data_IF_167585892803
#
_entry.id   IF_167585892803
#
_cell.length_a   1.000
_cell.length_b   1.000
_cell.length_c   1.000
_cell.angle_alpha   90.00
_cell.angle_beta   90.00
_cell.angle_gamma   90.00
#
_symmetry.space_group_name_H-M   'P 1'
#
loop_
_entity.id
_entity.type
_entity.pdbx_description
1 polymer ?
#
# COMPACT_ATOMS: atom_id res chain seq x y z
N UNK A 1 -50.95 -30.27 29.97
CA UNK A 1 -49.86 -31.25 30.70
C UNK A 1 -49.35 -31.66 29.98
N UNK A 2 -48.41 -31.57 28.85
CA UNK A 2 -47.52 -30.83 28.54
C UNK A 2 -47.23 -30.31 27.02
N UNK A 3 -46.48 -29.34 26.90
CA UNK A 3 -46.61 -28.63 25.20
C UNK A 3 -45.32 -28.94 25.66
N UNK A 4 -44.51 -29.54 24.88
CA UNK A 4 -42.81 -29.68 24.38
C UNK A 4 -42.40 -28.74 23.27
N UNK A 5 -42.04 -27.66 24.38
CA UNK A 5 -41.51 -26.83 23.34
C UNK A 5 -40.01 -27.06 22.58
N UNK A 6 -39.77 -27.57 21.44
CA UNK A 6 -38.64 -27.50 20.94
C UNK A 6 -37.98 -26.54 20.44
N UNK A 7 -37.32 -25.69 21.46
CA UNK A 7 -36.01 -24.91 21.66
C UNK A 7 -35.11 -25.37 20.27
N UNK A 8 -35.43 -24.87 19.25
CA UNK A 8 -34.41 -24.61 17.99
C UNK A 8 -33.12 -23.64 18.53
N UNK A 9 -32.19 -24.28 19.21
CA UNK A 9 -31.20 -23.48 19.91
C UNK A 9 -30.17 -23.17 18.00
N UNK A 10 -30.54 -22.08 17.69
CA UNK A 10 -29.79 -21.87 16.72
C UNK A 10 -27.72 -22.10 16.74
N UNK A 11 -27.94 -22.92 16.41
CA UNK A 11 -26.19 -23.19 16.23
C UNK A 11 -25.88 -22.21 15.99
N UNK A 12 -24.88 -21.17 16.96
CA UNK A 12 -24.11 -20.09 16.62
C UNK A 12 -23.03 -20.13 15.52
N UNK A 13 -23.21 -19.32 14.10
CA UNK A 13 -22.39 -19.60 13.12
C UNK A 13 -21.30 -19.69 13.40
N UNK A 14 -21.00 -20.42 13.15
CA UNK A 14 -19.17 -21.08 13.03
C UNK A 14 -18.27 -20.29 12.79
N UNK A 15 -17.67 -19.32 13.99
CA UNK A 15 -16.81 -18.46 13.70
C UNK A 15 -15.97 -18.11 12.65
N UNK A 16 -16.55 -17.70 11.31
CA UNK A 16 -15.55 -17.66 10.07
C UNK A 16 -14.23 -16.77 10.38
N UNK A 17 -13.43 -17.82 10.13
CA UNK A 17 -11.72 -17.28 10.55
C UNK A 17 -11.84 -16.18 8.95
N UNK A 18 -11.61 -15.02 9.70
CA UNK A 18 -10.83 -14.05 9.26
C UNK A 18 -9.84 -14.25 7.95
N UNK A 19 -10.49 -14.39 6.58
CA UNK A 19 -9.67 -14.25 5.54
C UNK A 19 -9.16 -12.74 4.81
N UNK A 20 -8.03 -12.48 4.41
CA UNK A 20 -7.95 -11.01 3.91
C UNK A 20 -8.98 -11.50 2.58
N UNK A 21 -9.87 -10.05 3.11
CA UNK A 21 -10.91 -10.11 2.21
C UNK A 21 -10.49 -9.06 0.63
N UNK A 22 -9.46 -9.00 0.60
CA UNK A 22 -9.05 -8.24 -0.94
C UNK A 22 -9.73 -9.69 -2.19
N UNK A 23 -10.21 -9.11 -2.92
CA UNK A 23 -10.42 -9.41 -4.59
C UNK A 23 -9.21 -10.34 -5.18
N UNK A 24 -8.67 -9.91 -4.42
CA UNK A 24 -7.43 -10.70 -5.20
C UNK A 24 -7.16 -12.41 -4.64
N UNK A 25 -6.93 -12.14 -2.90
CA UNK A 25 -7.14 -12.95 -2.14
C UNK A 25 -8.26 -14.46 -2.04
N UNK A 26 -9.30 -13.54 -2.58
CA UNK A 26 -10.94 -14.18 -2.98
C UNK A 26 -10.64 -15.27 -4.30
N UNK A 27 -9.84 -14.52 -5.47
CA UNK A 27 -9.44 -15.16 -6.26
C UNK A 27 -8.82 -16.08 -6.10
N UNK A 28 -7.67 -15.71 -5.27
CA UNK A 28 -6.56 -17.06 -4.82
C UNK A 28 -7.43 -17.64 -4.20
N UNK A 29 -8.00 -17.83 -3.22
CA UNK A 29 -8.34 -19.13 -2.33
C UNK A 29 -9.79 -19.79 -3.20
N UNK A 30 -10.11 -19.93 -4.36
CA UNK A 30 -10.95 -20.11 -5.32
C UNK A 30 -10.30 -21.77 -5.40
N UNK A 31 -11.18 -23.03 -4.95
CA UNK A 31 -10.60 -24.20 -5.20
C UNK A 31 -10.05 -24.40 -5.96
N UNK A 32 -10.63 -24.03 -7.41
CA UNK A 32 -10.22 -24.54 -8.98
C UNK A 32 -9.23 -23.65 -9.53
N UNK A 33 -8.13 -24.19 -9.29
CA UNK A 33 -6.73 -23.92 -10.15
C UNK A 33 -7.22 -22.90 -11.69
N UNK A 34 -7.50 -23.76 -12.51
CA UNK A 34 -7.97 -23.13 -13.36
C UNK A 34 -9.01 -22.09 -13.30
N UNK A 35 -9.93 -21.50 -12.53
CA UNK A 35 -10.45 -20.57 -12.27
C UNK A 35 -10.10 -19.01 -11.84
N UNK A 36 -8.72 -19.02 -10.64
CA UNK A 36 -7.99 -18.55 -10.70
C UNK A 36 -7.34 -17.33 -11.27
N UNK A 37 -6.23 -18.44 -12.59
CA UNK A 37 -5.83 -18.17 -13.60
C UNK A 37 -6.67 -17.06 -14.17
N UNK A 38 -8.01 -18.25 -14.89
CA UNK A 38 -9.03 -17.18 -15.79
C UNK A 38 -8.79 -15.77 -15.08
N UNK A 39 -9.30 -15.65 -13.86
CA UNK A 39 -9.46 -14.43 -13.47
C UNK A 39 -8.57 -13.56 -13.22
N UNK A 40 -7.25 -13.56 -12.66
CA UNK A 40 -6.27 -13.20 -12.60
C UNK A 40 -5.92 -12.53 -14.32
N UNK A 41 -6.18 -13.53 -15.21
CA UNK A 41 -5.88 -12.93 -16.98
C UNK A 41 -7.00 -12.07 -17.28
N UNK A 42 -8.39 -12.37 -16.92
CA UNK A 42 -9.48 -11.03 -17.47
C UNK A 42 -8.68 -9.66 -16.73
N UNK A 43 -8.70 -9.90 -15.34
CA UNK A 43 -7.95 -8.55 -14.65
C UNK A 43 -6.76 -7.83 -15.20
N UNK A 44 -5.83 -8.90 -15.62
CA UNK A 44 -4.71 -7.98 -16.39
C UNK A 44 -5.31 -7.35 -17.51
N UNK A 45 -5.77 -8.71 -18.54
CA UNK A 45 -6.48 -8.15 -19.76
C UNK A 45 -7.08 -6.72 -19.78
N UNK A 46 -7.95 -6.82 -18.74
CA UNK A 46 -8.75 -5.38 -18.48
C UNK A 46 -7.71 -4.41 -18.34
N UNK A 47 -6.93 -4.75 -17.28
CA UNK A 47 -5.63 -3.51 -16.95
C UNK A 47 -5.13 -3.16 -18.42
N UNK A 48 -4.69 -3.97 -19.12
CA UNK A 48 -3.55 -3.55 -20.34
C UNK A 48 -4.40 -3.22 -21.36
N UNK A 49 -5.58 -3.57 -21.45
CA UNK A 49 -6.47 -2.74 -22.53
C UNK A 49 -6.57 -1.44 -22.25
N UNK A 50 -6.86 -0.80 -21.08
CA UNK A 50 -7.69 0.53 -20.41
C UNK A 50 -5.81 1.13 -20.01
N UNK A 51 -4.26 0.54 -19.30
CA UNK A 51 -3.77 1.02 -19.73
C UNK A 51 -2.97 1.53 -21.14
N UNK A 52 -3.15 0.48 -22.11
CA UNK A 52 -2.65 0.64 -23.19
C UNK A 52 -3.82 1.65 -24.23
N UNK A 53 -4.94 1.82 -24.02
CA UNK A 53 -5.54 2.77 -24.87
C UNK A 53 -5.54 4.58 -23.88
N UNK A 54 -4.73 4.14 -22.52
CA UNK A 54 -4.56 5.64 -22.01
C UNK A 54 -3.47 5.96 -22.66
N UNK A 55 -2.29 5.67 -22.81
CA UNK A 55 -1.08 5.33 -23.44
C UNK A 55 -1.30 5.75 -24.96
N UNK A 56 -2.16 5.27 -25.51
CA UNK A 56 -2.13 5.34 -26.63
C UNK A 56 -2.96 7.28 -26.91
N UNK A 57 -3.88 7.31 -26.27
CA UNK A 57 -4.49 8.58 -26.24
C UNK A 57 -3.37 9.43 -25.80
N UNK A 58 -2.55 9.45 -24.84
CA UNK A 58 -1.46 10.23 -24.39
C UNK A 58 -0.28 10.72 -25.78
N UNK A 59 0.01 9.40 -26.39
CA UNK A 59 0.97 9.24 -27.65
C UNK A 59 0.22 10.35 -29.15
N UNK A 60 -0.78 10.29 -28.99
CA UNK A 60 -1.59 10.49 -30.37
C UNK A 60 -1.50 12.45 -29.49
N UNK A 61 -1.92 12.38 -28.60
CA UNK A 61 -2.14 14.18 -27.93
C UNK A 61 -0.67 14.67 -27.95
N UNK A 62 0.67 13.83 -27.32
CA UNK A 62 1.81 14.39 -27.77
C UNK A 62 2.03 14.66 -29.17
N UNK A 63 1.64 14.05 -29.93
CA UNK A 63 2.26 14.10 -31.62
C UNK A 63 1.63 15.75 -31.93
N UNK A 64 0.30 16.31 -31.38
CA UNK A 64 -0.63 17.15 -31.58
C UNK A 64 -0.51 18.46 -30.99
N UNK A 65 0.52 18.20 -29.95
CA UNK A 65 0.70 19.29 -28.71
C UNK A 65 2.01 20.26 -29.36
N UNK A 66 1.69 21.43 -29.50
CA UNK A 66 2.32 22.64 -29.33
C UNK A 66 3.15 22.72 -28.53
N UNK A 67 2.30 23.04 -27.10
CA UNK A 67 2.63 23.29 -25.91
C UNK A 67 3.72 22.39 -25.17
N UNK A 68 4.80 22.92 -24.27
CA UNK A 68 5.52 21.92 -23.26
C UNK A 68 4.97 21.58 -22.43
N UNK A 69 3.82 22.58 -22.22
CA UNK A 69 2.82 22.30 -20.98
C UNK A 69 2.12 21.01 -21.43
N UNK A 70 1.23 20.78 -23.04
CA UNK A 70 0.57 19.83 -23.14
C UNK A 70 1.38 18.70 -23.22
N UNK A 71 2.70 18.24 -23.97
CA UNK A 71 3.76 17.31 -24.06
C UNK A 71 3.83 16.82 -22.78
N UNK A 72 4.13 17.59 -21.34
CA UNK A 72 4.20 16.95 -19.90
C UNK A 72 3.32 16.53 -19.58
N UNK A 73 2.05 16.69 -19.78
CA UNK A 73 0.34 16.32 -19.62
C UNK A 73 0.70 14.83 -19.94
N UNK A 74 0.48 14.88 -21.36
CA UNK A 74 0.69 13.52 -21.96
C UNK A 74 1.94 12.75 -21.38
N UNK A 75 2.97 12.94 -20.96
CA UNK A 75 3.89 11.89 -20.57
C UNK A 75 3.49 11.75 -19.13
N UNK A 76 2.60 12.40 -18.28
CA UNK A 76 2.38 12.02 -17.39
C UNK A 76 0.89 10.69 -17.09
N UNK A 77 0.28 10.93 -18.14
CA UNK A 77 -1.11 9.98 -18.91
C UNK A 77 -0.29 9.10 -19.37
N UNK A 78 0.96 8.79 -19.58
CA UNK A 78 1.65 7.36 -20.50
C UNK A 78 1.90 6.54 -19.20
N UNK A 79 2.80 7.73 -18.05
CA UNK A 79 3.36 7.05 -17.32
C UNK A 79 2.25 6.65 -16.28
N UNK A 80 1.02 7.32 -16.17
CA UNK A 80 0.04 6.16 -14.99
C UNK A 80 -0.53 4.73 -15.90
N UNK A 81 -1.09 5.49 -17.48
CA UNK A 81 -1.41 3.92 -18.41
C UNK A 81 -0.44 3.17 -17.94
N UNK A 82 1.54 3.27 -17.92
CA UNK A 82 1.85 2.74 -18.01
C UNK A 82 2.08 1.97 -16.70
N UNK A 83 2.01 2.87 -15.36
CA UNK A 83 1.85 2.14 -14.13
C UNK A 83 0.77 1.31 -13.95
N UNK A 84 -0.34 1.37 -14.63
CA UNK A 84 -1.63 0.36 -14.28
C UNK A 84 -1.18 -1.05 -15.00
N UNK A 85 -0.44 -0.70 -15.80
CA UNK A 85 -0.29 -2.28 -16.52
C UNK A 85 0.86 -2.92 -16.09
N UNK A 86 2.23 -1.97 -15.68
CA UNK A 86 3.09 -2.69 -14.95
C UNK A 86 2.97 -3.40 -13.48
N UNK A 87 2.19 -2.37 -12.82
CA UNK A 87 1.59 -2.78 -11.45
C UNK A 87 1.45 -4.16 -11.63
N UNK A 88 0.04 -4.59 -12.32
CA UNK A 88 -0.84 -5.56 -12.83
C UNK A 88 0.21 -7.00 -13.20
N UNK A 89 1.02 -6.35 -14.01
CA UNK A 89 2.35 -7.94 -14.77
C UNK A 89 3.02 -7.79 -13.40
N UNK A 90 3.33 -6.93 -12.16
CA UNK A 90 4.03 -7.38 -11.31
C UNK A 90 3.88 -8.30 -10.07
N UNK A 91 2.42 -8.04 -9.76
CA UNK A 91 1.74 -8.76 -9.13
C UNK A 91 1.06 -10.17 -9.65
N UNK A 92 1.20 -10.32 -11.07
CA UNK A 92 1.01 -11.97 -11.68
C UNK A 92 2.17 -12.53 -11.40
N UNK A 93 3.16 -11.84 -12.06
CA UNK A 93 4.74 -12.49 -12.69
C UNK A 93 5.80 -12.58 -11.81
N UNK A 94 5.80 -11.24 -11.03
CA UNK A 94 7.00 -11.23 -10.16
C UNK A 94 6.84 -11.55 -8.76
N UNK A 95 5.52 -11.41 -8.13
CA UNK A 95 5.10 -11.37 -6.66
C UNK A 95 5.40 -13.27 -6.61
N UNK A 96 5.72 -13.74 -5.55
CA UNK A 96 6.18 -15.35 -5.47
C UNK A 96 4.75 -15.67 -4.65
N UNK A 97 3.67 -16.53 -5.30
CA UNK A 97 2.75 -16.53 -4.61
C UNK A 97 2.67 -17.77 -3.68
N UNK A 98 3.98 -18.29 -3.47
CA UNK A 98 4.48 -19.25 -2.87
C UNK A 98 4.53 -19.00 -1.29
N UNK A 99 5.11 -17.55 -1.26
CA UNK A 99 5.20 -16.55 0.12
C UNK A 99 4.21 -16.11 0.41
N UNK A 100 2.96 -15.79 -0.13
CA UNK A 100 1.76 -15.84 0.10
C UNK A 100 0.78 -16.67 0.89
N UNK A 101 1.13 -17.61 0.48
CA UNK A 101 0.90 -19.23 1.21
C UNK A 101 1.27 -19.04 2.41
N UNK A 102 2.65 -19.08 2.39
CA UNK A 102 3.61 -19.24 4.22
C UNK A 102 3.21 -17.89 4.62
N UNK A 103 2.95 -17.11 4.42
CA UNK A 103 2.13 -15.40 5.30
C UNK A 103 0.55 -16.39 5.57
N UNK A 104 -0.18 -16.67 4.68
CA UNK A 104 -1.58 -17.20 5.87
C UNK A 104 -1.42 -18.13 6.90
N UNK A 105 -0.10 -19.03 6.67
CA UNK A 105 0.05 -20.31 7.32
C UNK A 105 0.63 -19.89 8.45
N UNK A 106 2.16 -18.72 8.25
CA UNK A 106 2.38 -18.08 9.51
C UNK A 106 1.57 -17.29 10.66
N UNK A 107 -0.11 -16.75 9.69
CA UNK A 107 -0.72 -15.96 10.33
C UNK A 107 -1.91 -16.99 11.00
N UNK A 108 -1.74 -18.36 10.46
CA UNK A 108 -2.83 -19.26 11.48
C UNK A 108 -2.25 -19.37 12.81
N UNK A 109 -0.96 -19.54 12.88
CA UNK A 109 -0.28 -20.03 14.12
C UNK A 109 0.27 -19.08 15.50
N UNK A 110 -0.10 -17.49 14.67
CA UNK A 110 -0.63 -16.66 15.88
C UNK A 110 -1.67 -17.06 16.90
N UNK A 111 -2.74 -17.10 16.11
CA UNK A 111 -4.02 -17.31 16.91
C UNK A 111 -5.00 -16.53 17.27
N UNK A 112 -4.47 -15.18 16.58
CA UNK A 112 -5.12 -13.56 16.29
C UNK A 112 -5.96 -13.63 15.34
N UNK A 113 -6.53 -14.88 14.69
CA UNK A 113 -7.60 -15.03 14.05
C UNK A 113 -8.48 -15.50 14.77
N UNK A 114 -8.84 -16.11 16.00
CA UNK A 114 -9.82 -16.34 16.82
C UNK A 114 -10.39 -15.40 17.74
N UNK A 115 -9.49 -13.89 17.84
CA UNK A 115 -9.74 -12.89 18.75
C UNK A 115 -10.18 -11.60 18.36
N UNK A 116 -11.68 -11.57 18.73
CA UNK A 116 -12.78 -10.57 18.50
C UNK A 116 -12.38 -9.02 18.10
N UNK A 117 -11.54 -9.46 19.33
CA UNK A 117 -11.11 -7.93 19.20
C UNK A 117 -10.09 -7.31 17.76
N UNK A 118 -9.07 -7.94 18.02
CA UNK A 118 -8.20 -8.35 16.85
C UNK A 118 -8.93 -8.12 15.41
N UNK A 119 -10.03 -9.08 15.48
CA UNK A 119 -10.45 -8.98 13.80
C UNK A 119 -11.59 -7.63 14.01
N UNK A 120 -12.15 -6.77 14.90
CA UNK A 120 -12.74 -6.37 15.17
C UNK A 120 -12.10 -4.81 14.55
N UNK A 121 -11.04 -4.61 15.13
CA UNK A 121 -9.51 -3.80 14.97
C UNK A 121 -9.46 -4.09 13.57
N UNK A 122 -8.77 -4.73 12.86
CA UNK A 122 -8.81 -4.96 11.70
C UNK A 122 -9.54 -4.95 10.41
N UNK A 123 -10.97 -5.19 10.50
CA UNK A 123 -11.85 -4.95 9.86
C UNK A 123 -12.20 -3.35 9.86
N UNK A 124 -12.38 -2.62 11.33
CA UNK A 124 -12.56 -1.24 11.43
C UNK A 124 -11.82 -0.31 10.38
N UNK A 125 -10.21 -0.95 10.56
CA UNK A 125 -8.97 -0.40 9.82
C UNK A 125 -8.72 -0.35 8.09
N UNK A 126 -9.67 -1.84 7.74
CA UNK A 126 -9.67 -2.00 6.39
C UNK A 126 -10.92 -0.98 5.77
N UNK A 127 -11.98 -0.89 6.87
CA UNK A 127 -12.90 0.08 5.80
C UNK A 127 -12.51 1.60 5.83
N UNK A 128 -12.21 2.02 6.88
CA UNK A 128 -11.25 3.14 6.58
C UNK A 128 -10.73 3.68 5.33
N UNK A 129 -9.65 2.71 5.59
CA UNK A 129 -8.63 2.96 4.51
C UNK A 129 -9.11 2.58 3.28
N UNK A 130 -10.13 1.42 2.98
CA UNK A 130 -11.10 1.87 1.49
C UNK A 130 -11.86 3.50 1.64
N UNK A 131 -12.28 3.67 2.36
CA UNK A 131 -12.79 4.96 2.44
C UNK A 131 -11.91 6.20 1.49
N UNK A 132 -10.48 5.81 2.49
CA UNK A 132 -9.38 6.57 2.28
C UNK A 132 -8.99 6.60 0.97
N UNK A 133 -8.53 5.23 0.51
CA UNK A 133 -8.34 5.41 -1.12
C UNK A 133 -9.33 5.12 -2.26
N UNK A 134 -10.68 5.10 -2.19
CA UNK A 134 -11.62 5.56 -2.35
C UNK A 134 -12.05 7.08 -2.94
N UNK A 135 -11.45 7.93 -2.01
CA UNK A 135 -11.61 9.26 -1.79
C UNK A 135 -10.72 9.49 -2.49
N UNK A 136 -9.37 9.38 -2.43
CA UNK A 136 -8.42 9.76 -3.11
C UNK A 136 -8.32 9.02 -4.85
N UNK A 137 -8.63 7.96 -5.26
CA UNK A 137 -8.92 7.77 -6.23
C UNK A 137 -10.28 8.56 -6.89
N UNK A 138 -11.18 9.33 -6.21
CA UNK A 138 -12.22 10.01 -6.67
C UNK A 138 -11.77 11.36 -7.63
N UNK A 139 -10.94 11.92 -6.26
CA UNK A 139 -9.94 13.16 -6.80
C UNK A 139 -9.29 13.39 -8.07
N UNK A 140 -8.72 11.88 -7.74
CA UNK A 140 -7.62 11.88 -9.46
C UNK A 140 -8.12 11.50 -10.23
N UNK A 141 -9.62 10.68 -10.40
CA UNK A 141 -10.18 10.63 -11.77
C UNK A 141 -11.25 11.89 -12.17
N UNK A 142 -11.51 12.45 -11.16
CA UNK A 142 -12.55 13.72 -11.54
C UNK A 142 -11.10 15.04 -12.05
N UNK A 143 -10.23 14.82 -11.64
CA UNK A 143 -8.88 15.48 -12.07
C UNK A 143 -8.39 15.25 -13.16
N UNK A 144 -8.19 13.92 -13.24
CA UNK A 144 -7.59 13.34 -14.50
C UNK A 144 -8.22 13.56 -15.89
N UNK A 145 -9.91 13.46 -15.40
CA UNK A 145 -10.78 13.95 -16.66
C UNK A 145 -11.27 15.25 -16.89
N UNK A 146 -10.92 15.90 -16.06
CA UNK A 146 -10.89 17.42 -16.35
C UNK A 146 -9.73 17.77 -17.26
N UNK A 147 -8.64 17.52 -16.65
CA UNK A 147 -7.61 17.41 -17.63
C UNK A 147 -7.55 17.04 -19.16
N UNK A 148 -7.65 15.77 -19.27
CA UNK A 148 -8.45 15.47 -20.47
C UNK A 148 -9.21 16.22 -21.66
N UNK A 149 -10.23 16.59 -20.93
CA UNK A 149 -11.12 17.86 -21.44
C UNK A 149 -10.38 19.11 -21.98
N UNK A 150 -9.69 19.64 -20.94
CA UNK A 150 -9.05 21.41 -21.48
C UNK A 150 -8.21 20.99 -22.37
N UNK A 151 -7.36 19.53 -22.30
CA UNK A 151 -6.64 19.49 -23.83
C UNK A 151 -7.10 19.18 -25.11
N UNK A 152 -8.66 19.42 -25.30
CA UNK A 152 -9.61 19.06 -26.32
C UNK A 152 -10.27 19.99 -26.76
N UNK A 153 -10.13 21.18 -26.17
CA UNK A 153 -10.92 22.56 -26.89
C UNK A 153 -11.68 22.57 -28.07
N UNK A 154 -11.93 21.82 -28.98
CA UNK A 154 -12.67 21.67 -29.81
C UNK A 154 -14.10 21.16 -29.47
N UNK A 155 -15.05 21.54 -29.06
CA UNK A 155 -16.64 21.53 -29.00
C UNK A 155 -17.68 20.82 -30.16
N UNK A 156 -17.62 19.54 -30.29
CA UNK A 156 -18.69 19.23 -31.09
C UNK A 156 -19.10 18.06 -30.47
N UNK A 157 -20.99 17.83 -31.02
CA UNK A 157 -21.64 17.09 -30.91
C UNK A 157 -21.26 15.74 -30.77
N UNK A 158 -20.27 15.28 -31.52
CA UNK A 158 -19.37 13.92 -31.16
C UNK A 158 -18.88 13.33 -29.69
N UNK A 159 -18.70 14.97 -29.36
CA UNK A 159 -17.56 14.80 -27.82
C UNK A 159 -18.46 14.69 -26.99
N UNK A 160 -20.14 14.05 -26.66
CA UNK A 160 -20.20 14.16 -25.65
C UNK A 160 -20.18 12.52 -25.42
N UNK A 161 -20.39 12.02 -26.38
CA UNK A 161 -20.21 10.42 -26.54
C UNK A 161 -18.58 9.99 -25.54
N UNK A 162 -17.73 10.21 -26.00
CA UNK A 162 -16.23 10.27 -26.11
C UNK A 162 -16.12 11.07 -24.61
N UNK A 163 -16.86 12.20 -24.09
CA UNK A 163 -16.74 12.69 -22.83
C UNK A 163 -17.31 11.61 -22.02
N UNK A 164 -18.42 10.54 -22.31
CA UNK A 164 -18.72 10.00 -21.30
C UNK A 164 -17.77 8.32 -21.12
N UNK A 165 -17.31 7.63 -22.54
CA UNK A 165 -16.53 6.90 -22.64
C UNK A 165 -15.27 7.08 -22.16
N UNK A 166 -14.72 8.37 -21.88
CA UNK A 166 -13.37 8.58 -20.89
C UNK A 166 -13.25 8.79 -19.74
N UNK A 167 -15.15 9.60 -19.34
CA UNK A 167 -15.20 9.48 -18.07
C UNK A 167 -15.46 7.95 -17.60
N UNK A 168 -15.69 6.99 -18.10
CA UNK A 168 -16.03 5.49 -17.40
C UNK A 168 -15.15 5.15 -17.44
N UNK A 169 -13.86 4.99 -18.44
CA UNK A 169 -12.59 4.49 -18.80
C UNK A 169 -11.62 4.93 -17.61
N UNK A 170 -12.15 5.79 -17.17
CA UNK A 170 -11.38 6.73 -16.12
C UNK A 170 -11.76 5.92 -14.43
N UNK A 171 -13.19 5.68 -14.73
CA UNK A 171 -13.83 5.29 -13.09
C UNK A 171 -13.46 3.59 -12.95
N UNK A 172 -13.32 3.13 -14.14
CA UNK A 172 -12.84 1.55 -14.31
C UNK A 172 -11.23 1.40 -14.14
N UNK A 173 -10.62 2.54 -14.33
CA UNK A 173 -8.93 2.37 -13.99
C UNK A 173 -8.54 2.68 -12.66
N UNK A 174 -9.09 3.60 -12.23
CA UNK A 174 -9.40 3.97 -10.69
C UNK A 174 -10.13 2.78 -9.64
N UNK A 175 -11.04 1.96 -10.08
CA UNK A 175 -11.50 0.53 -9.44
C UNK A 175 -10.48 -0.34 -9.34
N UNK A 176 -9.93 -0.55 -10.34
CA UNK A 176 -8.73 -1.59 -10.69
C UNK A 176 -7.43 -1.13 -9.89
N UNK A 177 -6.81 0.11 -9.98
CA UNK A 177 -6.13 0.81 -8.83
C UNK A 177 -6.52 0.45 -7.99
N UNK A 178 -7.37 1.24 -7.33
CA UNK A 178 -8.09 0.71 -5.67
C UNK A 178 -7.74 -0.65 -5.11
N UNK A 179 -8.10 -1.50 -6.20
CA UNK A 179 -8.23 -3.05 -5.87
C UNK A 179 -6.93 -3.56 -5.43
N UNK A 180 -5.99 -2.91 -6.67
CA UNK A 180 -4.62 -3.57 -6.42
C UNK A 180 -3.57 -3.11 -5.20
N UNK A 181 -4.34 -2.04 -4.60
CA UNK A 181 -3.22 -0.75 -3.64
C UNK A 181 -4.23 -1.65 -2.14
N UNK A 182 -5.22 -2.23 -2.52
CA UNK A 182 -5.75 -2.52 -1.55
C UNK A 182 -5.35 -3.95 -0.13
N UNK A 183 -4.92 -4.59 -1.62
CA UNK A 183 -3.81 -6.02 -1.07
C UNK A 183 -2.60 -5.80 0.12
N UNK A 184 -1.29 -5.13 -0.78
CA UNK A 184 -0.21 -4.82 0.05
C UNK A 184 -0.75 -4.24 1.64
N UNK A 185 -1.52 -3.46 1.47
CA UNK A 185 -2.12 -2.65 3.08
C UNK A 185 -2.92 -3.28 3.46
N UNK A 186 -3.87 -4.50 3.23
CA UNK A 186 -4.50 -5.56 4.39
C UNK A 186 -3.31 -6.57 5.17
N UNK A 187 -2.33 -6.86 4.07
CA UNK A 187 -1.11 -8.12 4.58
C UNK A 187 -0.43 -6.97 5.68
N UNK A 188 -0.17 -5.51 5.73
CA UNK A 188 0.44 -4.47 6.43
C UNK A 188 -0.31 -4.64 7.90
N UNK A 189 -1.82 -4.67 7.60
CA UNK A 189 -2.82 -4.58 8.85
C UNK A 189 -2.69 -5.75 9.72
N UNK A 190 -2.39 -6.91 8.71
CA UNK A 190 -2.35 -8.00 9.54
C UNK A 190 -0.74 -8.24 10.46
N UNK A 191 0.29 -8.00 9.75
CA UNK A 191 1.60 -7.80 10.31
C UNK A 191 1.40 -6.75 11.41
N UNK A 192 0.43 -5.43 11.54
CA UNK A 192 0.66 -4.53 12.79
C UNK A 192 -0.06 -5.11 13.95
N UNK A 193 -1.17 -5.68 13.57
CA UNK A 193 -2.03 -6.42 14.70
C UNK A 193 -0.97 -7.08 15.44
N UNK A 194 -0.31 -8.07 15.13
CA UNK A 194 0.54 -9.26 15.29
C UNK A 194 1.81 -7.84 16.94
N UNK A 195 2.17 -7.01 16.39
CA UNK A 195 3.38 -6.43 16.82
C UNK A 195 2.48 -5.27 17.83
N UNK A 196 1.15 -4.56 17.59
CA UNK A 196 0.25 -4.15 18.91
C UNK A 196 -0.07 -5.01 19.79
N UNK A 197 -0.35 -6.09 19.49
CA UNK A 197 -0.45 -7.51 20.81
C UNK A 197 1.02 -7.57 21.07
N UNK A 198 1.94 -7.55 20.94
CA UNK A 198 3.32 -8.03 21.34
C UNK A 198 3.32 -6.57 22.01
N UNK A 199 3.09 -5.04 21.78
CA UNK A 199 2.86 -4.12 22.82
C UNK A 199 2.37 -4.12 23.67
N UNK A 200 0.80 -4.55 23.20
CA UNK A 200 -0.07 -4.82 24.58
C UNK A 200 0.67 -5.61 25.89
N UNK A 201 0.81 -6.79 25.12
CA UNK A 201 1.18 -7.54 26.32
C UNK A 201 2.48 -7.07 27.52
N UNK A 202 3.32 -6.54 26.68
CA UNK A 202 4.86 -6.03 27.04
C UNK A 202 4.44 -5.01 28.32
N UNK A 203 2.97 -4.13 28.02
CA UNK A 203 2.54 -2.82 28.66
C UNK A 203 1.59 -3.48 29.62
N UNK A 204 1.25 -4.91 29.79
CA UNK A 204 0.86 -5.26 30.57
C UNK A 204 1.20 -5.75 31.79
N UNK A 205 2.77 -6.33 31.16
CA UNK A 205 3.35 -6.90 32.31
C UNK A 205 4.04 -6.12 32.86
N UNK A 206 4.69 -4.45 32.74
CA UNK A 206 4.60 -3.54 33.31
C UNK A 206 3.96 -3.11 34.31
N UNK A 207 2.77 -3.52 34.24
CA UNK A 207 1.95 -3.27 35.26
C UNK A 207 1.39 -4.16 36.38
N UNK A 208 1.52 -5.65 35.91
CA UNK A 208 1.49 -6.88 36.75
C UNK A 208 2.79 -7.92 36.65
N UNK A 209 3.14 -7.27 37.12
CA UNK A 209 4.95 -8.15 37.38
C UNK A 209 5.00 -9.23 38.07
N UNK A 210 3.49 -9.49 38.54
CA UNK A 210 3.86 -11.19 39.32
C UNK A 210 3.10 -12.43 38.37
N UNK A 211 2.49 -12.00 37.22
CA UNK A 211 2.30 -12.76 36.07
C UNK A 211 3.50 -13.05 34.88
N UNK A 212 4.48 -12.37 34.94
CA UNK A 212 5.49 -12.46 34.17
C UNK A 212 6.52 -13.54 34.01
N UNK A 213 6.45 -14.96 34.17
CA UNK A 213 7.47 -16.01 33.71
C UNK A 213 7.23 -16.54 32.91
N UNK A 214 5.66 -17.08 32.52
CA UNK A 214 5.40 -17.74 31.48
C UNK A 214 4.99 -16.68 30.46
N UNK A 215 4.88 -15.75 30.34
CA UNK A 215 4.55 -14.49 29.79
C UNK A 215 5.48 -13.95 28.61
N UNK A 216 7.09 -13.96 29.11
CA UNK A 216 7.69 -13.17 28.84
C UNK A 216 8.04 -14.04 27.12
N UNK A 217 8.46 -15.14 27.35
CA UNK A 217 8.74 -16.61 26.51
C UNK A 217 7.68 -16.82 25.30
N UNK A 218 6.04 -16.53 25.60
CA UNK A 218 5.03 -16.24 25.18
C UNK A 218 5.22 -14.75 24.01
N UNK A 219 5.60 -14.06 24.69
CA UNK A 219 5.75 -12.53 23.98
C UNK A 219 6.73 -12.51 22.65
N UNK A 220 8.14 -13.49 22.93
CA UNK A 220 8.86 -13.43 22.34
C UNK A 220 8.13 -14.34 20.91
N UNK A 221 7.58 -15.32 21.74
CA UNK A 221 7.51 -16.23 20.38
C UNK A 221 6.79 -15.86 19.37
N UNK A 222 5.42 -15.08 20.15
CA UNK A 222 4.87 -14.36 18.64
C UNK A 222 5.51 -12.97 18.52
N UNK A 223 6.66 -12.31 18.79
CA UNK A 223 7.45 -11.06 18.60
C UNK A 223 7.88 -11.96 16.96
N UNK A 224 8.75 -13.18 17.74
CA UNK A 224 9.23 -14.08 15.95
C UNK A 224 8.77 -14.41 15.18
N UNK A 225 7.05 -14.51 15.63
CA UNK A 225 6.21 -15.27 14.58
C UNK A 225 6.12 -14.03 13.56
N UNK A 226 5.69 -12.68 14.12
CA UNK A 226 5.36 -11.41 13.52
C UNK A 226 7.00 -11.60 12.35
N UNK A 227 7.79 -11.28 13.19
CA UNK A 227 8.99 -11.08 12.33
C UNK A 227 8.97 -12.20 10.99
N UNK A 228 8.94 -13.42 11.24
CA UNK A 228 8.78 -13.82 9.79
C UNK A 228 7.34 -14.09 8.87
N UNK A 229 6.47 -13.37 9.27
CA UNK A 229 5.29 -13.22 8.88
C UNK A 229 5.54 -11.81 7.98
N UNK A 230 6.15 -10.77 8.55
CA UNK A 230 6.90 -9.69 8.16
C UNK A 230 7.88 -10.07 6.44
N UNK A 231 8.74 -10.76 7.43
CA UNK A 231 9.51 -11.94 5.79
C UNK A 231 8.62 -12.33 5.00
N UNK A 232 7.52 -13.03 5.03
CA UNK A 232 6.84 -13.57 4.02
C UNK A 232 6.38 -12.56 3.23
N UNK A 233 5.32 -11.52 3.77
CA UNK A 233 5.05 -10.57 3.12
C UNK A 233 5.68 -9.79 2.73
N UNK A 234 6.82 -9.58 3.10
CA UNK A 234 8.38 -8.56 2.01
C UNK A 234 8.80 -9.23 1.02
N UNK A 235 9.14 -10.51 0.97
CA UNK A 235 9.75 -11.78 0.15
C UNK A 235 8.62 -11.70 -1.33
N UNK A 236 7.66 -11.72 -0.87
CA UNK A 236 6.05 -11.61 -1.66
C UNK A 236 5.70 -9.77 -2.43
N UNK A 237 5.82 -8.62 -1.96
CA UNK A 237 5.48 -7.92 -2.36
C UNK A 237 6.56 -6.50 -2.34
N UNK A 238 7.77 -7.37 -2.16
CA UNK A 238 8.97 -6.13 -2.21
C UNK A 238 9.23 -5.74 -3.90
N UNK A 239 9.61 -6.25 -4.60
CA UNK A 239 9.49 -5.63 -6.32
C UNK A 239 8.23 -4.75 -6.98
N UNK A 240 7.20 -5.55 -6.15
CA UNK A 240 5.98 -4.45 -6.64
C UNK A 240 6.09 -3.33 -5.88
N UNK A 241 6.32 -3.13 -4.40
CA UNK A 241 6.58 -2.04 -3.97
C UNK A 241 7.72 -1.30 -4.63
N UNK A 242 8.80 -2.04 -4.77
CA UNK A 242 10.01 -0.55 -5.59
C UNK A 242 9.10 -0.44 -6.73
N UNK A 243 8.72 -0.78 -7.44
CA UNK A 243 7.81 -0.95 -8.77
C UNK A 243 7.10 0.46 -8.88
N UNK A 244 6.24 0.19 -7.93
CA UNK A 244 5.10 1.14 -7.28
C UNK A 244 5.75 2.48 -7.22
N UNK A 245 6.68 2.36 -5.96
CA UNK A 245 7.43 3.78 -5.90
C UNK A 245 8.53 4.57 -6.71
N UNK A 246 8.85 3.92 -7.42
CA UNK A 246 9.92 4.20 -8.46
C UNK A 246 8.78 4.88 -9.23
N UNK A 247 7.74 4.58 -9.85
CA UNK A 247 6.51 4.98 -10.55
C UNK A 247 5.68 6.29 -10.29
N UNK A 248 5.43 6.43 -8.72
CA UNK A 248 4.91 7.04 -8.16
C UNK A 248 6.21 8.17 -8.01
N UNK A 249 7.37 8.33 -7.50
CA UNK A 249 8.27 9.21 -7.68
C UNK A 249 8.43 9.75 -8.48
N UNK A 250 8.59 9.53 -9.61
CA UNK A 250 8.98 9.74 -11.41
C UNK A 250 7.54 11.02 -11.53
N UNK A 251 6.19 10.43 -11.15
CA UNK A 251 5.06 11.20 -11.45
C UNK A 251 4.84 12.41 -10.69
N UNK A 252 5.38 12.01 -9.46
CA UNK A 252 5.50 13.55 -8.76
C UNK A 252 6.79 14.43 -9.24
N UNK A 253 7.61 13.80 -9.57
CA UNK A 253 8.63 15.14 -9.81
C UNK A 253 7.90 15.50 -11.16
N UNK A 254 7.92 14.50 -12.09
CA UNK A 254 7.55 15.60 -13.16
C UNK A 254 6.06 16.64 -12.96
N UNK A 255 5.18 15.76 -12.35
CA UNK A 255 4.35 16.95 -12.02
C UNK A 255 4.66 18.14 -11.33
N UNK A 256 5.51 18.19 -10.45
CA UNK A 256 6.35 19.37 -9.72
C UNK A 256 7.12 19.83 -10.78
N UNK A 257 7.67 19.27 -11.76
CA UNK A 257 8.11 20.13 -12.74
C UNK A 257 7.01 20.84 -13.83
N UNK A 258 5.99 20.86 -13.93
CA UNK A 258 4.91 21.31 -14.50
C UNK A 258 4.34 22.36 -13.61
N UNK A 259 4.28 22.19 -12.26
CA UNK A 259 3.76 23.52 -11.25
C UNK A 259 4.88 24.28 -11.56
N UNK A 260 5.84 24.17 -11.20
CA UNK A 260 6.92 25.31 -11.49
C UNK A 260 7.26 25.75 -12.56
N UNK A 261 7.14 25.22 -13.77
CA UNK A 261 7.92 26.37 -14.69
C UNK A 261 7.25 25.81 -16.02
N UNK A 262 5.89 25.16 -15.86
CA UNK A 262 5.16 24.86 -17.52
C UNK A 262 3.70 25.52 -16.97
N UNK A 263 3.17 25.81 -16.07
CA UNK A 263 1.92 26.66 -15.36
C UNK A 263 1.64 27.85 -16.09
N UNK A 264 1.04 27.89 -17.44
CA UNK A 264 0.79 29.12 -17.96
C UNK A 264 -0.67 29.78 -17.24
N UNK A 265 -1.61 28.61 -16.79
CA UNK A 265 -2.81 28.79 -16.59
C UNK A 265 -3.38 29.07 -15.07
N UNK A 266 -3.66 29.59 -14.23
CA UNK A 266 -4.44 28.96 -13.10
C UNK A 266 -5.19 28.08 -12.94
N UNK A 267 -5.97 27.71 -14.08
CA UNK A 267 -6.58 26.22 -14.28
C UNK A 267 -5.89 25.04 -13.84
N UNK A 268 -4.46 25.01 -15.07
CA UNK A 268 -3.38 24.16 -15.35
C UNK A 268 -2.97 23.78 -14.13
N UNK A 269 -3.01 25.30 -13.20
CA UNK A 269 -1.79 24.64 -11.57
C UNK A 269 -2.82 23.92 -10.70
N UNK A 270 -3.86 24.99 -10.82
CA UNK A 270 -4.84 23.70 -9.61
C UNK A 270 -4.69 22.27 -9.95
N UNK A 271 -5.08 22.03 -11.71
CA UNK A 271 -5.36 20.65 -11.93
C UNK A 271 -3.49 20.03 -11.98
N UNK A 272 -2.76 20.17 -11.98
CA UNK A 272 -1.05 19.78 -11.27
C UNK A 272 -1.34 19.62 -10.00
N UNK A 273 -2.11 20.66 -9.35
CA UNK A 273 -1.59 20.55 -7.93
C UNK A 273 -2.55 19.45 -7.14
N UNK A 274 -3.78 19.64 -7.73
CA UNK A 274 -4.68 18.26 -7.50
C UNK A 274 -4.18 17.23 -7.94
N UNK A 275 -3.44 16.85 -8.42
CA UNK A 275 -2.93 15.71 -9.12
C UNK A 275 -1.41 15.34 -8.10
N UNK A 276 -0.84 15.97 -8.25
CA UNK A 276 -0.11 16.04 -7.17
C UNK A 276 -0.13 15.67 -5.55
N UNK A 277 -1.51 16.89 -4.84
CA UNK A 277 -1.74 15.71 -3.87
C UNK A 277 -2.29 14.94 -3.68
N UNK A 278 -3.05 14.10 -4.71
CA UNK A 278 -3.60 13.02 -4.68
C UNK A 278 -2.74 11.48 -5.13
N UNK A 279 -1.50 11.80 -5.68
CA UNK A 279 -0.49 11.29 -5.62
C UNK A 279 0.53 11.16 -4.51
N UNK A 280 0.82 12.05 -4.35
CA UNK A 280 1.37 12.30 -3.08
C UNK A 280 1.22 11.48 -1.62
N UNK A 281 -0.48 12.08 -1.53
CA UNK A 281 -1.34 11.52 -0.34
C UNK A 281 -1.21 9.90 -0.67
N UNK A 282 -1.84 9.48 -1.73
CA UNK A 282 -1.73 7.98 -1.90
C UNK A 282 -0.44 7.43 -1.35
N UNK A 283 0.81 7.74 -2.14
CA UNK A 283 2.44 7.70 -1.87
C UNK A 283 2.39 7.37 0.12
N UNK A 284 2.59 8.56 0.52
CA UNK A 284 2.65 9.24 1.67
C UNK A 284 1.79 7.74 2.42
N UNK A 285 0.24 7.52 2.21
CA UNK A 285 -0.10 6.78 2.88
C UNK A 285 0.31 5.30 3.28
N UNK A 286 0.90 4.68 1.98
CA UNK A 286 1.20 3.33 1.48
C UNK A 286 2.97 3.59 2.45
N UNK A 287 3.54 4.49 2.29
CA UNK A 287 4.82 4.85 2.87
C UNK A 287 4.72 4.94 4.44
N UNK A 288 3.56 5.17 5.07
CA UNK A 288 3.07 5.63 6.25
C UNK A 288 2.76 4.11 7.50
N UNK A 289 1.95 3.16 6.28
CA UNK A 289 1.60 2.34 6.91
C UNK A 289 3.13 0.83 6.71
N UNK A 290 4.20 1.33 5.82
CA UNK A 290 5.41 1.05 5.22
C UNK A 290 5.91 0.66 6.99
N UNK A 291 6.47 2.10 7.00
CA UNK A 291 7.23 2.52 8.27
C UNK A 291 6.59 2.24 9.85
N UNK A 292 5.00 2.59 9.73
CA UNK A 292 4.13 1.52 10.95
C UNK A 292 4.79 0.54 11.34
N UNK A 293 5.10 -0.59 10.97
CA UNK A 293 5.07 -1.73 10.72
C UNK A 293 6.75 -2.13 10.86
N UNK A 294 7.99 -1.15 11.14
CA UNK A 294 9.13 -1.25 11.33
C UNK A 294 9.17 -0.52 12.92
N UNK A 295 8.54 0.81 12.79
CA UNK A 295 8.22 1.24 14.17
C UNK A 295 7.44 0.32 14.99
N UNK A 296 6.51 -0.33 14.93
CA UNK A 296 5.72 -1.47 15.71
C UNK A 296 6.68 -2.40 16.21
N UNK A 297 7.44 -2.89 15.43
CA UNK A 297 8.70 -4.39 15.87
C UNK A 297 9.04 -3.90 16.49
N UNK A 298 9.90 -2.21 16.65
CA UNK A 298 10.63 -2.06 17.76
C UNK A 298 10.06 -1.27 19.05
N UNK A 299 8.76 -1.21 18.99
CA UNK A 299 8.39 0.19 20.07
C UNK A 299 8.58 -0.74 20.89
N UNK A 300 8.18 -2.00 21.57
CA UNK A 300 8.39 -2.66 22.53
C UNK A 300 10.21 -2.32 23.40
N UNK A 301 10.98 -2.15 22.75
CA UNK A 301 12.41 -2.00 23.58
C UNK A 301 12.78 -1.57 24.58
N UNK A 302 11.87 -0.35 24.72
CA UNK A 302 12.21 -0.08 26.17
C UNK A 302 11.68 -0.32 27.58
N UNK A 303 9.99 -0.93 26.80
CA UNK A 303 9.05 -2.09 27.70
C UNK A 303 10.06 -3.17 28.14
N UNK A 304 10.55 -3.77 27.25
CA UNK A 304 11.31 -5.22 27.42
C UNK A 304 12.60 -4.68 28.57
N UNK A 305 13.42 -3.59 28.11
CA UNK A 305 15.03 -3.47 29.09
C UNK A 305 14.13 -3.00 30.48
N UNK A 306 12.90 -2.34 30.49
CA UNK A 306 12.73 -2.21 31.84
C UNK A 306 12.03 -3.21 32.50
N UNK A 307 12.11 -4.12 32.01
CA UNK A 307 11.18 -5.64 32.54
C UNK A 307 12.27 -6.54 32.86
N UNK A 308 13.64 -6.12 32.18
CA UNK A 308 14.69 -7.23 32.50
C UNK A 308 15.25 -7.13 33.95
N UNK A 309 15.21 -5.67 34.67
CA UNK A 309 15.42 -5.33 35.81
C UNK A 309 14.27 -5.78 36.84
N UNK A 310 13.23 -6.02 36.31
CA UNK A 310 12.21 -6.52 37.14
C UNK A 310 12.11 -7.88 38.23
N UNK A 311 12.65 -8.49 37.92
CA UNK A 311 12.92 -10.02 38.27
C UNK A 311 14.30 -10.54 38.08
N UNK A 312 14.79 -10.52 39.37
CA UNK A 312 16.42 -11.76 39.45
C UNK A 312 15.88 -13.45 39.12
N UNK A 313 15.37 -13.52 37.95
CA UNK A 313 15.66 -14.59 37.14
C UNK A 313 16.61 -14.91 36.36
N UNK A 314 17.45 -15.86 35.87
CA UNK A 314 18.47 -15.56 34.74
C UNK A 314 17.74 -16.07 33.34
N UNK A 315 16.93 -16.89 33.83
CA UNK A 315 16.01 -17.52 32.75
C UNK A 315 15.25 -16.39 32.03
N UNK A 316 14.53 -15.35 33.12
CA UNK A 316 13.56 -14.55 32.27
C UNK A 316 14.53 -13.09 31.85
N UNK A 317 15.93 -13.04 32.26
CA UNK A 317 16.34 -12.17 31.95
C UNK A 317 17.40 -12.67 30.63
N UNK A 318 17.64 -13.60 30.25
CA UNK A 318 17.98 -13.63 29.05
C UNK A 318 16.79 -14.58 27.86
N UNK A 319 15.38 -14.39 28.28
CA UNK A 319 14.68 -13.62 27.18
C UNK A 319 14.37 -12.70 26.79
N UNK A 320 14.67 -11.95 28.42
CA UNK A 320 13.88 -10.62 28.10
C UNK A 320 15.48 -9.59 26.71
N UNK A 321 16.60 -10.46 27.11
CA UNK A 321 18.00 -9.76 26.30
C UNK A 321 17.54 -10.71 24.81
N UNK A 322 16.85 -11.54 24.86
CA UNK A 322 16.64 -11.61 23.09
C UNK A 322 15.99 -11.34 22.64
N UNK A 323 15.04 -10.55 23.41
CA UNK A 323 13.66 -9.95 23.01
C UNK A 323 14.22 -8.36 22.13
N UNK A 324 14.78 -7.99 23.91
CA UNK A 324 15.63 -6.92 23.09
C UNK A 324 16.74 -6.87 21.84
N UNK A 325 17.46 -7.87 22.13
CA UNK A 325 18.36 -7.67 20.63
C UNK A 325 17.73 -7.79 19.66
N UNK A 326 16.70 -8.77 19.46
CA UNK A 326 15.83 -9.08 18.58
C UNK A 326 15.30 -7.50 18.02
N UNK A 327 14.54 -6.54 18.74
CA UNK A 327 13.52 -5.31 18.56
C UNK A 327 14.54 -4.19 18.19
N UNK A 328 15.44 -4.47 18.55
CA UNK A 328 16.90 -3.25 18.21
C UNK A 328 17.48 -3.50 17.19
N UNK A 329 17.15 -4.91 16.08
CA UNK A 329 17.79 -4.73 14.73
C UNK A 329 17.39 -3.81 13.95
N UNK A 330 16.24 -3.33 13.88
CA UNK A 330 15.40 -2.72 13.07
C UNK A 330 15.49 -3.24 11.44
N UNK A 331 15.48 -4.65 11.30
CA UNK A 331 15.75 -5.64 10.29
C UNK A 331 14.37 -5.67 10.02
N UNK A 332 13.00 -5.41 10.99
CA UNK A 332 12.05 -5.97 10.59
C UNK A 332 11.49 -4.93 9.96
N UNK A 333 10.68 -4.96 8.79
CA UNK A 333 10.14 -3.90 7.83
C UNK A 333 9.74 -4.81 6.56
N UNK A 334 9.19 -3.43 5.77
CA UNK A 334 8.92 -3.93 4.32
C UNK A 334 10.26 -2.80 3.86
N UNK A 335 10.57 -4.13 2.84
CA UNK A 335 11.60 -3.44 2.54
C UNK A 335 11.27 -2.59 0.44
N UNK A 336 12.69 -1.61 -0.22
CA UNK A 336 12.23 -1.36 -1.13
C UNK A 336 13.38 -2.48 -1.96
N UNK A 337 12.37 -3.28 -2.92
CA UNK A 337 13.56 -4.37 -3.62
C UNK A 337 14.71 -4.89 -3.13
N UNK A 338 14.71 -5.26 -1.74
CA UNK A 338 15.61 -5.93 -0.33
C UNK A 338 16.91 -5.23 -0.24
N UNK A 339 16.63 -4.07 -0.83
CA UNK A 339 18.19 -2.93 -0.92
C UNK A 339 18.19 -2.60 0.70
N UNK A 340 17.29 -1.65 1.10
CA UNK A 340 16.82 -1.32 2.50
C UNK A 340 15.60 -1.23 3.04
N UNK A 341 15.21 -1.27 4.33
CA UNK A 341 13.87 -1.31 4.43
C UNK A 341 13.43 0.16 4.95
N UNK A 342 12.34 0.13 4.85
CA UNK A 342 10.82 1.40 4.32
C UNK A 342 11.16 2.00 5.73
N UNK A 343 12.44 2.61 6.25
CA UNK A 343 11.92 3.38 7.84
C UNK A 343 11.74 4.99 7.97
N UNK A 344 11.70 5.80 8.37
CA UNK A 344 11.16 7.21 8.34
C UNK A 344 12.70 7.59 8.36
N UNK A 345 13.43 7.45 8.69
CA UNK A 345 14.94 7.88 7.92
C UNK A 345 15.02 7.88 6.43
N UNK A 346 14.61 6.68 5.85
CA UNK A 346 14.59 6.52 4.42
C UNK A 346 13.18 7.70 3.83
N UNK A 347 12.14 7.78 4.59
CA UNK A 347 11.54 8.52 3.81
C UNK A 347 11.67 10.01 3.92
N UNK A 348 12.53 10.93 4.67
CA UNK A 348 13.35 12.13 4.90
C UNK A 348 14.42 11.65 3.90
N UNK A 349 14.92 10.64 3.45
CA UNK A 349 15.99 10.97 2.51
C UNK A 349 15.52 10.74 1.34
N UNK A 350 14.29 10.23 0.76
CA UNK A 350 13.84 10.60 0.02
C UNK A 350 13.19 11.63 -0.70
N UNK A 351 12.74 12.47 0.48
CA UNK A 351 12.27 13.43 0.28
C UNK A 351 13.02 14.78 0.03
N UNK A 352 14.42 14.65 0.99
CA UNK A 352 15.24 15.54 0.79
C UNK A 352 15.95 15.32 -1.00
N UNK A 353 16.31 14.16 -1.18
CA UNK A 353 16.43 13.56 -2.61
C UNK A 353 15.40 14.82 -3.65
N UNK A 354 14.56 14.13 -3.62
CA UNK A 354 13.15 15.30 -4.51
C UNK A 354 13.20 16.43 -4.65
N UNK A 355 13.69 17.13 -3.26
CA UNK A 355 13.95 18.60 -3.46
C UNK A 355 14.94 19.18 -3.85
N UNK A 356 16.37 18.40 -3.83
CA UNK A 356 17.28 18.74 -4.38
C UNK A 356 17.40 18.59 -5.78
N UNK A 357 16.34 17.50 -6.27
CA UNK A 357 16.49 17.18 -7.75
C UNK A 357 15.72 18.61 -8.25
N UNK A 358 14.52 19.34 -7.85
CA UNK A 358 13.75 20.26 -7.87
C UNK A 358 14.33 21.33 -7.98
N UNK A 359 15.21 22.10 -6.95
CA UNK A 359 15.96 23.23 -7.28
C UNK A 359 17.09 22.46 -8.05
N UNK A 360 18.02 21.61 -8.43
CA UNK A 360 18.60 22.14 -9.89
C UNK A 360 18.32 21.80 -11.12
N UNK A 361 16.94 22.01 -10.87
CA UNK A 361 16.51 22.24 -12.15
C UNK A 361 16.66 23.97 -13.06
N UNK A 362 16.72 25.22 -12.58
CA UNK A 362 16.70 26.08 -12.88
C UNK A 362 18.79 26.28 -13.52
N UNK A 363 19.30 25.30 -12.51
CA UNK A 363 20.86 25.24 -12.56
C UNK A 363 21.07 24.80 -14.41
N UNK A 364 20.31 23.49 -13.96
CA UNK A 364 20.60 22.90 -15.47
C UNK A 364 19.97 23.25 -16.48
N UNK A 365 18.94 23.97 -16.31
CA UNK A 365 18.08 24.86 -17.62
C UNK A 365 19.18 26.05 -17.92
N UNK A 366 20.17 26.36 -17.01
CA UNK A 366 20.34 27.47 -17.46
C UNK A 366 21.82 27.71 -18.16
N UNK A 367 22.38 25.75 -18.05
CA UNK A 367 23.55 25.69 -18.18
C UNK A 367 23.32 25.11 -19.74
N UNK A 368 22.28 24.32 -20.20
CA UNK A 368 21.68 24.00 -21.71
C UNK A 368 21.29 25.24 -22.51
N UNK A 369 20.95 26.35 -21.93
CA UNK A 369 20.72 28.07 -22.45
C UNK A 369 22.18 28.33 -23.15
N UNK A 370 23.38 28.48 -21.88
CA UNK A 370 24.84 28.52 -22.70
C UNK A 370 24.99 27.66 -23.78
N UNK A 371 24.87 26.27 -23.89
CA UNK A 371 25.51 25.57 -25.14
C UNK A 371 24.98 25.34 -25.96
N UNK A 372 23.64 26.03 -26.39
CA UNK A 372 23.29 26.58 -27.47
C UNK A 372 23.21 27.92 -27.66
#
# INVERSE_FOLDING_TARGET
MLIVSSDNKQVPEMNKVIEISSIFTVIVDKKSRKTRYFLLAIALFLATLIGSFIMYTAYKNFLTSETLAGKNLCILQFLNGFSVINVYFCLIFVCDWKRFVEFKEIWSQTGLQNDPETISSIKSQVRNYRRFICALNAVFTFTATLSIYQSDLSFKPKDVFQSIFVTCVSFIYSFLFGLITDFPIQMVLFICSVFVRVNQRLAYLIKHPDSAEDNMKSIRLLHCIGSQLTRAADQFIRYFLATSYALKVSFILINLYRIIYLSETLSDYFISLSLLIAVSSMTAFVTYNAVKVNNLASKGFHDTYRLSFTKNCPNYFAEASLLMYRMGRNDIGLTFANLFTITASFVTSLTTLCITLILAFPTIQSQVNKQC
#
